data_IF_488566096313
#
_entry.id   IF_488566096313
#
_cell.length_a   1.000
_cell.length_b   1.000
_cell.length_c   1.000
_cell.angle_alpha   90.00
_cell.angle_beta   90.00
_cell.angle_gamma   90.00
#
_symmetry.space_group_name_H-M   'P 1'
#
loop_
_entity.id
_entity.type
_entity.pdbx_description
1 polymer ?
#
# COMPACT_ATOMS: atom_id res chain seq x y z
N UNK A 1 11.34 31.04 -16.38
CA UNK A 1 10.18 30.29 -16.41
C UNK A 1 9.34 30.05 -17.37
N UNK A 2 8.74 29.19 -17.44
CA UNK A 2 7.31 28.91 -18.96
C UNK A 2 6.50 28.70 -18.46
N UNK A 3 5.34 28.87 -18.86
CA UNK A 3 3.78 28.40 -18.34
C UNK A 3 3.76 27.23 -19.24
N UNK A 4 3.16 26.28 -18.56
CA UNK A 4 2.99 24.57 -19.08
C UNK A 4 2.40 24.59 -20.28
N UNK A 5 1.12 25.23 -19.91
CA UNK A 5 0.37 25.60 -21.42
C UNK A 5 0.75 25.72 -22.96
N UNK A 6 2.08 26.59 -22.73
CA UNK A 6 2.51 26.85 -24.06
C UNK A 6 3.41 25.19 -24.96
N UNK A 7 3.81 24.67 -23.89
CA UNK A 7 4.10 23.05 -24.52
C UNK A 7 3.51 22.02 -24.18
N UNK A 8 2.57 21.96 -23.77
CA UNK A 8 1.20 20.84 -23.97
C UNK A 8 -0.21 21.41 -24.97
N UNK A 9 -0.95 19.90 -24.92
CA UNK A 9 -2.57 19.99 -25.14
C UNK A 9 -3.50 18.73 -23.96
N UNK A 10 -4.30 19.56 -23.54
CA UNK A 10 -5.07 19.28 -22.98
C UNK A 10 -5.98 18.43 -24.04
N UNK A 11 -6.65 16.91 -23.64
CA UNK A 11 -7.46 16.25 -24.08
C UNK A 11 -8.40 15.98 -22.89
N UNK A 12 -9.55 16.13 -23.10
CA UNK A 12 -11.00 15.69 -21.99
C UNK A 12 -11.10 14.09 -22.47
N UNK A 13 -10.67 13.56 -21.21
CA UNK A 13 -11.69 11.78 -21.53
C UNK A 13 -12.91 11.43 -22.24
N UNK A 14 -13.21 10.10 -22.33
CA UNK A 14 -14.70 10.20 -22.59
C UNK A 14 -15.61 9.84 -21.78
N UNK A 15 -16.59 10.30 -22.05
CA UNK A 15 -17.66 10.26 -21.13
C UNK A 15 -18.83 9.30 -21.88
N UNK A 16 -19.35 8.44 -21.36
CA UNK A 16 -20.02 7.00 -20.86
C UNK A 16 -20.76 6.53 -20.16
N UNK A 17 -21.69 5.76 -20.31
CA UNK A 17 -22.61 4.90 -19.40
C UNK A 17 -22.14 3.82 -18.78
N UNK A 18 -23.06 2.75 -18.30
CA UNK A 18 -22.93 1.43 -18.26
C UNK A 18 -22.94 0.60 -19.46
N UNK A 19 -24.21 0.92 -20.23
CA UNK A 19 -24.43 0.45 -21.00
C UNK A 19 -23.23 0.36 -22.61
N UNK A 20 -22.30 1.22 -22.17
CA UNK A 20 -21.39 1.48 -23.22
C UNK A 20 -19.97 0.37 -23.10
N UNK A 21 -20.24 0.09 -22.33
CA UNK A 21 -18.83 -0.73 -21.57
C UNK A 21 -19.24 -2.42 -21.84
N UNK A 22 -18.08 -3.04 -21.71
CA UNK A 22 -18.06 -4.35 -22.42
C UNK A 22 -17.50 -5.46 -21.31
N UNK A 23 -17.82 -6.65 -21.18
CA UNK A 23 -17.07 -7.40 -20.10
C UNK A 23 -16.22 -7.53 -20.18
N UNK A 24 -15.40 -8.02 -21.62
CA UNK A 24 -14.35 -8.41 -21.69
C UNK A 24 -13.87 -7.14 -23.22
N UNK A 25 -12.06 -7.59 -23.45
CA UNK A 25 -11.56 -6.99 -24.61
C UNK A 25 -11.90 -8.17 -25.63
N UNK A 26 -12.63 -7.08 -26.53
CA UNK A 26 -12.75 -7.42 -28.06
C UNK A 26 -12.67 -6.83 -29.33
N UNK A 27 -12.86 -7.15 -30.26
CA UNK A 27 -12.71 -6.48 -31.89
C UNK A 27 -13.58 -4.96 -31.83
N UNK A 28 -14.84 -4.80 -30.75
CA UNK A 28 -15.46 -3.83 -30.93
C UNK A 28 -15.19 -2.85 -29.43
N UNK A 29 -14.20 -3.43 -28.59
CA UNK A 29 -13.81 -2.95 -27.23
C UNK A 29 -12.75 -2.50 -27.35
N UNK A 30 -12.23 -1.27 -26.21
CA UNK A 30 -10.88 -0.91 -25.89
C UNK A 30 -10.87 -0.73 -25.00
N UNK A 31 -9.76 -0.56 -24.25
CA UNK A 31 -9.41 -0.47 -22.75
C UNK A 31 -9.74 1.23 -22.49
N UNK A 32 -10.60 1.10 -21.57
CA UNK A 32 -11.13 2.44 -20.37
C UNK A 32 -9.84 2.24 -19.31
N UNK A 33 -9.17 3.66 -19.42
CA UNK A 33 -7.96 3.79 -18.09
C UNK A 33 -9.27 4.66 -17.06
N UNK A 34 -9.18 4.28 -16.08
CA UNK A 34 -9.66 5.86 -14.84
C UNK A 34 -8.95 6.17 -13.76
N UNK A 35 -9.39 6.87 -12.84
CA UNK A 35 -8.73 7.12 -11.61
C UNK A 35 -7.76 6.21 -10.59
N UNK A 36 -8.31 4.92 -10.99
CA UNK A 36 -7.83 4.00 -9.75
C UNK A 36 -6.95 3.35 -11.14
N UNK A 37 -6.86 3.54 -11.73
CA UNK A 37 -5.58 3.07 -12.67
C UNK A 37 -4.27 3.55 -12.90
N UNK A 38 -4.24 5.32 -11.57
CA UNK A 38 -3.12 5.84 -11.89
C UNK A 38 -2.98 5.38 -10.27
N UNK A 39 -1.63 4.39 -9.87
CA UNK A 39 -0.81 3.97 -9.23
C UNK A 39 0.57 4.84 -8.90
N UNK A 40 1.55 5.50 -8.18
CA UNK A 40 2.59 5.62 -7.53
C UNK A 40 3.11 6.39 -8.88
N UNK A 41 2.92 7.09 -9.95
CA UNK A 41 3.03 7.80 -10.58
C UNK A 41 3.13 6.87 -12.00
N UNK A 42 2.00 6.05 -12.15
CA UNK A 42 2.26 4.81 -13.23
C UNK A 42 0.91 4.23 -13.22
N UNK A 43 1.05 3.61 -14.79
CA UNK A 43 -0.10 3.60 -14.86
C UNK A 43 -0.58 2.03 -14.51
N UNK A 44 -1.75 1.46 -13.82
CA UNK A 44 -1.56 -0.18 -13.97
C UNK A 44 -3.36 -0.66 -14.74
N UNK A 45 -2.75 -1.67 -14.77
CA UNK A 45 -3.88 -2.34 -15.73
C UNK A 45 -4.78 -3.66 -15.13
N UNK A 46 -4.25 -3.72 -13.59
CA UNK A 46 -5.21 -4.94 -13.09
C UNK A 46 -6.86 -5.10 -12.66
N UNK A 47 -7.34 -3.21 -13.08
CA UNK A 47 -8.44 -3.21 -12.56
C UNK A 47 -8.85 -2.19 -14.17
N UNK A 48 -8.76 -2.84 -15.53
CA UNK A 48 -9.35 -2.04 -16.32
C UNK A 48 -11.03 -2.36 -16.61
N UNK A 49 -11.53 -1.47 -17.26
CA UNK A 49 -12.72 -1.29 -17.53
C UNK A 49 -12.50 -1.65 -19.68
N UNK A 50 -13.69 -1.97 -19.99
CA UNK A 50 -13.41 -2.00 -21.85
C UNK A 50 -14.96 -1.13 -22.12
N UNK A 51 -14.37 -0.33 -23.50
CA UNK A 51 -15.69 0.82 -23.18
C UNK A 51 -15.96 0.27 -25.50
N UNK A 52 -17.08 0.47 -25.96
CA UNK A 52 -17.31 0.26 -27.09
C UNK A 52 -16.69 1.66 -28.49
N UNK A 53 -15.47 0.97 -29.27
CA UNK A 53 -14.60 1.74 -29.85
C UNK A 53 -15.18 2.97 -30.40
N UNK A 54 -16.51 2.83 -30.44
CA UNK A 54 -17.62 4.00 -31.29
C UNK A 54 -17.91 5.37 -30.48
N UNK A 55 -17.31 5.01 -29.32
CA UNK A 55 -17.29 6.34 -28.45
C UNK A 55 -16.37 7.23 -28.18
N UNK A 56 -15.04 6.16 -29.09
CA UNK A 56 -13.72 7.29 -28.66
C UNK A 56 -13.69 7.78 -29.76
N UNK A 57 -13.12 9.57 -29.55
CA UNK A 57 -12.62 10.40 -31.08
C UNK A 57 -11.15 9.51 -31.13
N UNK A 58 -10.69 9.85 -32.17
CA UNK A 58 -9.52 9.51 -32.67
C UNK A 58 -8.17 10.38 -31.44
N UNK A 59 -8.67 11.85 -30.86
CA UNK A 59 -7.90 12.48 -30.26
C UNK A 59 -7.73 11.98 -29.13
N UNK A 60 -8.38 10.96 -28.66
CA UNK A 60 -9.03 10.79 -27.18
C UNK A 60 -8.35 9.16 -26.58
N UNK A 61 -7.68 8.43 -27.90
CA UNK A 61 -6.55 7.53 -27.96
C UNK A 61 -5.12 7.97 -27.22
N UNK A 62 -4.90 6.93 -25.85
CA UNK A 62 -3.33 7.51 -25.44
C UNK A 62 -2.36 7.19 -26.37
N UNK A 63 -1.61 8.09 -26.40
CA UNK A 63 0.07 7.89 -27.24
C UNK A 63 1.34 7.85 -26.27
N UNK A 64 1.77 7.36 -26.77
CA UNK A 64 3.15 7.22 -25.91
C UNK A 64 3.82 8.62 -25.76
N UNK A 65 3.82 8.86 -24.63
CA UNK A 65 4.14 10.31 -24.30
C UNK A 65 3.48 11.05 -23.67
N UNK A 66 2.23 10.64 -23.56
CA UNK A 66 1.01 11.26 -22.46
C UNK A 66 1.17 11.34 -21.16
N UNK A 67 0.43 11.89 -20.24
CA UNK A 67 0.31 12.11 -18.92
C UNK A 67 -1.20 12.02 -18.57
N UNK A 68 -1.32 10.57 -18.17
CA UNK A 68 -2.48 10.57 -17.37
C UNK A 68 -2.69 11.27 -16.22
N UNK A 69 -3.94 12.39 -15.86
CA UNK A 69 -3.89 13.11 -14.69
C UNK A 69 -6.02 12.14 -14.27
N UNK A 70 -5.77 12.59 -12.94
CA UNK A 70 -7.03 12.58 -12.13
C UNK A 70 -7.62 13.96 -12.30
N UNK A 71 -8.82 14.14 -12.74
CA UNK A 71 -9.12 15.43 -13.40
C UNK A 71 -10.14 15.65 -11.88
N UNK A 72 -11.10 15.06 -11.60
CA UNK A 72 -12.17 14.93 -10.39
C UNK A 72 -12.23 13.48 -9.85
N UNK A 73 -12.53 13.56 -8.54
CA UNK A 73 -12.87 12.38 -7.68
C UNK A 73 -13.58 12.94 -6.50
N UNK A 74 -14.31 12.04 -5.86
CA UNK A 74 -14.79 12.45 -4.31
C UNK A 74 -13.90 12.40 -3.83
N UNK A 75 -12.58 11.93 -3.82
CA UNK A 75 -11.65 11.56 -2.62
C UNK A 75 -10.86 12.85 -3.46
N UNK A 76 -10.44 13.77 -2.06
CA UNK A 76 -9.26 14.82 -2.97
C UNK A 76 -7.95 14.64 -2.77
N UNK A 77 -7.46 13.20 -2.13
CA UNK A 77 -6.32 12.81 -2.56
C UNK A 77 -5.96 12.33 -3.76
N UNK A 78 -6.90 11.85 -4.53
CA UNK A 78 -6.84 11.06 -6.04
C UNK A 78 -6.49 12.45 -6.83
N UNK A 79 -7.59 13.71 -6.63
CA UNK A 79 -7.19 14.39 -7.61
C UNK A 79 -5.75 15.41 -7.88
N UNK A 80 -5.33 15.32 -9.16
CA UNK A 80 -4.06 15.39 -9.58
C UNK A 80 -3.08 14.90 -9.40
N UNK A 81 -3.53 13.30 -9.22
CA UNK A 81 -2.81 12.13 -9.62
C UNK A 81 -2.56 11.85 -11.14
N UNK A 82 -1.08 11.69 -11.68
CA UNK A 82 -0.27 11.79 -12.54
C UNK A 82 0.01 10.65 -12.94
N UNK A 83 0.13 9.98 -13.84
CA UNK A 83 0.97 8.80 -14.76
C UNK A 83 1.16 8.72 -16.04
N UNK A 84 2.47 8.60 -16.30
CA UNK A 84 3.08 8.90 -17.74
C UNK A 84 2.89 7.61 -18.35
N UNK A 85 2.28 7.71 -19.52
CA UNK A 85 1.95 6.62 -20.59
C UNK A 85 3.69 6.05 -21.16
N UNK A 86 4.00 5.18 -21.17
CA UNK A 86 5.00 4.82 -21.91
C UNK A 86 4.94 3.55 -22.69
N UNK A 87 3.52 2.86 -22.37
CA UNK A 87 3.01 1.65 -23.13
C UNK A 87 2.91 1.57 -24.51
N UNK A 88 2.93 0.23 -25.17
CA UNK A 88 2.26 0.57 -26.56
C UNK A 88 0.99 0.03 -26.47
N UNK A 89 0.57 -0.52 -25.85
CA UNK A 89 -1.32 -0.41 -25.43
C UNK A 89 -1.79 0.37 -26.26
N UNK A 90 -3.40 -0.12 -26.68
CA UNK A 90 -4.23 0.50 -27.68
C UNK A 90 -5.39 1.16 -26.22
N UNK A 91 -5.51 2.16 -25.65
CA UNK A 91 -6.46 2.46 -24.56
C UNK A 91 -6.73 4.09 -24.66
N UNK A 92 -7.86 4.07 -24.29
CA UNK A 92 -8.33 5.49 -24.19
C UNK A 92 -8.73 5.56 -22.51
N UNK A 93 -9.26 7.04 -21.90
CA UNK A 93 -9.42 7.26 -20.71
C UNK A 93 -10.56 8.13 -20.45
N UNK A 94 -10.95 7.59 -19.60
CA UNK A 94 -12.71 8.24 -18.86
C UNK A 94 -12.69 9.89 -18.16
N UNK A 95 -13.92 10.01 -18.26
CA UNK A 95 -14.17 11.85 -18.52
C UNK A 95 -13.36 12.77 -17.10
N UNK A 96 -13.28 11.55 -16.25
CA UNK A 96 -12.56 11.87 -14.85
C UNK A 96 -11.30 11.89 -14.84
N UNK A 97 -10.69 11.66 -15.94
CA UNK A 97 -9.23 11.99 -16.28
C UNK A 97 -8.97 12.66 -17.51
N UNK A 98 -8.01 13.29 -17.59
CA UNK A 98 -7.77 14.17 -18.43
C UNK A 98 -6.10 14.00 -19.41
N UNK A 99 -6.03 13.86 -20.58
CA UNK A 99 -4.45 13.62 -20.83
C UNK A 99 -3.65 14.89 -21.14
N UNK A 100 -2.28 15.13 -20.60
CA UNK A 100 -1.92 15.96 -21.00
C UNK A 100 -0.60 15.14 -22.12
N UNK A 101 -0.95 16.19 -23.20
CA UNK A 101 -0.14 15.45 -24.51
C UNK A 101 1.31 17.05 -25.15
N UNK A 102 2.54 16.60 -24.75
CA UNK A 102 3.57 16.98 -24.79
C UNK A 102 4.07 17.42 -26.12
N UNK A 103 4.12 18.57 -26.28
CA UNK A 103 4.33 19.01 -27.56
C UNK A 103 6.12 19.18 -28.19
N UNK A 104 6.96 18.86 -26.96
CA UNK A 104 8.22 19.24 -27.37
C UNK A 104 8.57 17.40 -27.15
N UNK A 105 10.11 17.94 -27.74
CA UNK A 105 10.54 16.54 -28.14
C UNK A 105 10.69 15.32 -27.09
N UNK A 106 11.30 15.77 -25.82
CA UNK A 106 11.52 15.38 -24.55
C UNK A 106 10.15 14.86 -24.02
N UNK A 107 9.14 14.51 -23.94
CA UNK A 107 7.77 14.24 -23.33
C UNK A 107 8.13 13.84 -22.54
N UNK A 108 9.10 12.94 -22.10
CA UNK A 108 9.48 12.31 -20.57
C UNK A 108 9.67 12.95 -19.87
N UNK A 109 10.05 14.18 -19.98
CA UNK A 109 10.55 15.36 -19.41
C UNK A 109 9.63 16.21 -18.70
N UNK A 110 8.02 15.97 -19.25
CA UNK A 110 7.05 16.34 -18.49
C UNK A 110 6.33 15.36 -17.86
N UNK A 111 6.59 14.11 -18.35
CA UNK A 111 6.05 12.81 -16.98
C UNK A 111 7.00 13.69 -15.91
N UNK A 112 7.82 13.66 -15.85
CA UNK A 112 8.29 14.09 -14.76
C UNK A 112 7.99 15.09 -13.77
N UNK A 113 8.18 16.10 -14.20
CA UNK A 113 7.58 17.14 -14.07
C UNK A 113 5.97 16.24 -12.98
N UNK A 114 5.47 15.91 -13.55
CA UNK A 114 3.76 15.47 -13.01
C UNK A 114 4.21 14.50 -12.39
N UNK A 115 5.03 14.12 -11.72
CA UNK A 115 5.55 13.38 -10.88
C UNK A 115 6.15 13.94 -9.49
N UNK A 116 6.41 15.21 -9.82
CA UNK A 116 7.14 15.85 -8.90
C UNK A 116 6.63 16.08 -7.46
N UNK A 117 7.03 16.51 -6.38
CA UNK A 117 6.97 16.77 -5.58
C UNK A 117 6.29 18.42 -5.29
N UNK A 118 6.87 19.46 -6.57
CA UNK A 118 6.43 20.46 -6.75
C UNK A 118 5.15 20.47 -7.69
N UNK A 119 4.84 19.55 -8.37
CA UNK A 119 3.69 19.99 -9.00
C UNK A 119 2.27 19.50 -8.03
N UNK A 120 3.00 18.55 -6.85
CA UNK A 120 1.90 17.86 -6.33
C UNK A 120 1.31 18.63 -5.04
N UNK A 121 2.61 19.80 -4.58
CA UNK A 121 2.06 20.71 -3.88
C UNK A 121 1.53 21.96 -4.38
N UNK A 122 1.43 22.44 -5.76
CA UNK A 122 0.98 23.73 -6.63
C UNK A 122 -0.71 22.73 -6.75
N UNK A 123 -0.77 21.65 -7.30
CA UNK A 123 -2.30 21.02 -7.02
C UNK A 123 -3.28 20.82 -5.91
N UNK A 124 -2.55 20.22 -4.59
CA UNK A 124 -3.15 20.11 -3.41
C UNK A 124 -3.48 21.73 -3.04
N UNK A 125 -2.58 23.00 -3.46
CA UNK A 125 -3.01 24.39 -2.76
C UNK A 125 -3.97 24.79 -3.68
N UNK A 126 -4.57 24.77 -4.91
CA UNK A 126 -5.41 24.87 -5.42
C UNK A 126 -6.68 24.43 -5.43
N UNK A 127 -6.58 23.10 -5.09
CA UNK A 127 -7.93 21.98 -4.32
C UNK A 127 -8.33 22.68 -2.61
N UNK A 128 -7.21 23.44 -2.07
CA UNK A 128 -7.51 23.51 -0.62
C UNK A 128 -8.32 25.21 -0.33
N UNK A 129 -8.36 25.92 -1.02
CA UNK A 129 -8.81 27.42 -1.20
C UNK A 129 -10.24 27.37 -1.70
N UNK A 130 -11.58 26.25 -2.23
CA UNK A 130 -12.54 26.40 -3.03
C UNK A 130 -12.99 24.42 -2.91
N UNK A 131 -14.30 24.37 -2.49
CA UNK A 131 -14.56 22.90 -2.87
C UNK A 131 -14.11 22.43 -4.20
N UNK A 132 -12.87 22.43 -4.78
CA UNK A 132 -12.74 21.87 -6.20
C UNK A 132 -12.60 20.63 -6.09
N UNK A 133 -13.28 20.05 -6.35
CA UNK A 133 -13.14 18.25 -6.59
C UNK A 133 -13.06 18.48 -8.19
N UNK A 134 -12.59 19.15 -8.80
CA UNK A 134 -12.33 19.35 -10.54
C UNK A 134 -10.89 20.38 -10.71
N UNK A 135 -9.95 19.63 -11.45
CA UNK A 135 -9.05 20.44 -12.29
C UNK A 135 -8.94 20.86 -13.46
N UNK A 136 -9.37 22.93 -13.48
CA UNK A 136 -9.67 23.33 -15.11
C UNK A 136 -8.05 23.02 -15.61
N UNK A 137 -8.77 23.45 -17.03
CA UNK A 137 -7.31 23.07 -17.71
C UNK A 137 -6.78 24.19 -17.43
N UNK A 138 -7.43 25.84 -17.01
CA UNK A 138 -6.38 27.14 -16.34
C UNK A 138 -5.28 26.59 -15.56
N UNK A 139 -5.49 25.30 -14.58
CA UNK A 139 -5.15 25.65 -13.84
C UNK A 139 -3.75 24.78 -13.85
N UNK A 140 -3.69 24.10 -14.71
CA UNK A 140 -2.82 23.15 -15.30
C UNK A 140 -2.09 24.21 -16.28
N UNK A 141 -2.37 24.79 -17.56
CA UNK A 141 -1.91 25.69 -17.98
C UNK A 141 -0.95 26.95 -17.43
N UNK A 142 -1.14 27.37 -16.82
CA UNK A 142 -0.98 28.32 -16.05
C UNK A 142 0.36 27.46 -15.45
N UNK A 143 0.42 26.81 -14.78
CA UNK A 143 1.81 26.24 -13.88
C UNK A 143 3.20 26.38 -14.72
N UNK A 144 4.15 26.94 -13.80
CA UNK A 144 5.19 27.35 -13.94
C UNK A 144 6.27 26.23 -13.80
N UNK A 145 7.41 26.30 -15.17
CA UNK A 145 8.39 25.24 -15.31
C UNK A 145 9.54 25.87 -15.67
N UNK A 146 10.68 24.90 -15.18
CA UNK A 146 11.70 25.41 -15.40
C UNK A 146 11.88 24.80 -17.27
N UNK A 147 12.01 25.22 -18.26
CA UNK A 147 11.79 24.75 -19.56
C UNK A 147 13.09 24.49 -20.50
N UNK A 148 14.44 23.67 -20.20
CA UNK A 148 16.18 23.78 -20.52
C UNK A 148 15.96 23.60 -21.71
N UNK A 149 17.52 23.88 -22.46
CA UNK A 149 17.17 23.11 -23.41
C UNK A 149 17.20 21.71 -23.66
N UNK A 150 17.04 21.22 -24.98
CA UNK A 150 16.32 19.87 -25.19
C UNK A 150 17.58 18.93 -25.00
N UNK A 151 19.19 18.78 -24.72
CA UNK A 151 19.67 18.54 -24.41
C UNK A 151 20.03 18.49 -23.15
N UNK A 152 19.89 19.50 -22.58
CA UNK A 152 19.63 19.03 -20.52
C UNK A 152 18.59 18.24 -19.83
N UNK A 153 17.32 18.49 -21.10
CA UNK A 153 15.90 18.34 -20.90
C UNK A 153 16.06 16.42 -21.13
N UNK A 154 17.05 16.17 -21.76
CA UNK A 154 16.88 14.44 -21.88
C UNK A 154 18.34 14.39 -20.67
N UNK A 155 19.29 15.03 -20.76
CA UNK A 155 20.44 14.62 -19.40
C UNK A 155 19.80 14.14 -18.28
N UNK A 156 18.32 15.13 -18.36
CA UNK A 156 17.71 15.16 -16.73
C UNK A 156 17.31 13.83 -16.71
N UNK A 157 16.32 13.46 -18.04
CA UNK A 157 15.34 12.55 -18.16
C UNK A 157 16.10 11.18 -18.14
N UNK A 158 17.62 11.07 -18.42
CA UNK A 158 18.12 9.77 -18.50
C UNK A 158 18.49 9.33 -16.61
N UNK A 159 19.30 10.83 -16.45
CA UNK A 159 19.44 10.34 -15.13
C UNK A 159 18.09 9.89 -13.93
N UNK A 160 16.63 10.68 -13.96
CA UNK A 160 15.89 10.61 -13.48
C UNK A 160 15.37 9.05 -13.40
N UNK A 161 15.71 8.59 -15.17
CA UNK A 161 15.10 6.92 -15.34
C UNK A 161 15.84 6.29 -14.57
N UNK A 162 17.41 6.50 -15.04
CA UNK A 162 18.11 5.59 -14.44
C UNK A 162 17.76 5.71 -12.89
N UNK A 163 17.48 6.71 -11.70
CA UNK A 163 17.33 6.56 -10.39
C UNK A 163 16.16 5.57 -10.45
N UNK A 164 14.82 5.58 -11.33
CA UNK A 164 14.18 4.85 -10.90
C UNK A 164 13.86 3.68 -11.21
N UNK A 165 14.48 3.22 -12.36
CA UNK A 165 15.12 2.01 -12.78
C UNK A 165 16.03 1.09 -11.38
N UNK A 166 16.53 2.05 -11.01
CA UNK A 166 17.43 1.78 -9.60
C UNK A 166 16.61 1.33 -8.49
N UNK A 167 15.45 2.04 -8.10
CA UNK A 167 14.40 1.90 -6.96
C UNK A 167 13.75 0.74 -6.92
N UNK A 168 13.26 0.37 -8.52
CA UNK A 168 12.01 -0.80 -9.02
C UNK A 168 12.93 -2.13 -8.94
N UNK A 169 14.01 -2.13 -9.13
CA UNK A 169 14.86 -2.91 -9.27
C UNK A 169 15.35 -3.61 -7.84
N UNK A 170 15.36 -2.71 -6.92
CA UNK A 170 15.83 -2.89 -5.56
C UNK A 170 14.01 -3.28 -4.56
N UNK A 171 13.14 -2.97 -5.08
CA UNK A 171 12.19 -2.58 -4.69
C UNK A 171 11.60 -4.19 -4.83
N UNK A 172 11.97 -5.13 -5.83
CA UNK A 172 11.79 -6.26 -6.95
C UNK A 172 12.61 -7.04 -6.24
N UNK A 173 14.18 -6.64 -5.65
CA UNK A 173 14.96 -7.39 -5.35
C UNK A 173 14.15 -7.61 -3.35
N UNK A 174 13.76 -7.03 -2.74
CA UNK A 174 13.01 -6.81 -1.48
C UNK A 174 12.09 -7.97 -1.52
N UNK A 175 11.11 -7.43 -2.72
CA UNK A 175 10.20 -8.44 -3.01
C UNK A 175 10.46 -10.33 -3.36
N UNK A 176 11.63 -10.40 -3.56
CA UNK A 176 11.88 -11.42 -3.80
C UNK A 176 12.83 -12.29 -2.42
N UNK A 177 13.19 -11.66 -1.76
CA UNK A 177 14.06 -11.88 -0.57
C UNK A 177 12.80 -12.10 0.54
N UNK A 178 11.50 -11.75 0.16
CA UNK A 178 10.34 -11.75 1.16
C UNK A 178 9.75 -13.01 0.79
N UNK A 179 9.72 -13.47 -0.32
CA UNK A 179 9.37 -14.69 -1.33
C UNK A 179 10.25 -16.01 -1.16
N UNK A 180 11.40 -15.76 -1.02
CA UNK A 180 12.78 -16.76 -0.62
C UNK A 180 12.21 -17.19 0.72
N UNK A 181 12.51 -16.15 1.83
CA UNK A 181 12.08 -16.80 3.03
C UNK A 181 10.57 -17.59 3.41
N UNK A 182 9.96 -16.93 2.74
CA UNK A 182 8.51 -17.85 2.88
C UNK A 182 8.47 -19.26 1.86
N UNK A 183 8.79 -19.51 0.82
CA UNK A 183 9.97 -20.62 0.48
C UNK A 183 10.51 -21.37 1.30
N UNK A 184 11.43 -20.95 1.92
CA UNK A 184 11.60 -21.74 2.70
C UNK A 184 11.09 -21.81 3.97
N UNK A 185 10.21 -21.42 4.60
CA UNK A 185 8.89 -22.03 5.79
C UNK A 185 8.23 -23.21 5.15
N UNK A 186 8.11 -22.76 3.66
CA UNK A 186 7.49 -24.01 3.29
C UNK A 186 8.02 -25.25 3.12
N UNK A 187 9.08 -25.23 2.85
CA UNK A 187 10.45 -25.90 2.76
C UNK A 187 10.75 -26.76 3.88
N UNK A 188 10.57 -26.55 4.83
CA UNK A 188 10.85 -26.62 6.01
C UNK A 188 10.34 -27.22 6.84
N UNK A 189 8.92 -26.71 6.74
CA UNK A 189 7.70 -26.87 7.60
C UNK A 189 6.74 -27.09 6.86
N UNK A 190 6.35 -27.38 5.61
CA UNK A 190 5.33 -28.00 4.57
C UNK A 190 4.45 -26.47 4.70
N UNK A 191 3.20 -26.92 3.75
CA UNK A 191 2.20 -26.11 4.22
C UNK A 191 1.23 -25.81 5.73
N UNK A 192 1.53 -24.99 6.23
CA UNK A 192 0.94 -24.95 7.73
C UNK A 192 -1.02 -25.42 8.36
N UNK A 193 -1.45 -25.34 6.61
CA UNK A 193 -2.49 -25.32 6.60
C UNK A 193 -3.36 -27.06 6.34
N UNK A 194 -2.67 -27.73 5.22
CA UNK A 194 -2.50 -28.77 4.89
C UNK A 194 -1.64 -30.30 5.77
N UNK A 195 -0.48 -29.44 6.43
CA UNK A 195 0.37 -30.23 7.76
C UNK A 195 0.89 -31.16 6.85
N UNK A 196 1.67 -31.63 5.40
CA UNK A 196 2.13 -32.63 4.68
C UNK A 196 2.96 -33.57 5.37
N UNK A 197 3.56 -33.09 6.12
CA UNK A 197 4.42 -33.42 7.04
C UNK A 197 4.02 -34.22 8.58
N UNK A 198 2.98 -33.71 8.57
CA UNK A 198 2.23 -34.17 9.71
C UNK A 198 2.82 -33.88 11.00
N UNK A 199 3.33 -32.73 11.51
CA UNK A 199 3.99 -32.16 13.00
C UNK A 199 2.56 -32.12 13.45
N UNK A 200 2.64 -32.60 14.85
CA UNK A 200 1.72 -31.83 15.75
C UNK A 200 1.00 -31.18 15.77
N UNK A 201 -0.17 -30.78 16.68
CA UNK A 201 -0.91 -29.44 16.42
C UNK A 201 -0.72 -29.25 18.19
N UNK A 202 -0.07 -28.03 18.04
CA UNK A 202 -1.07 -27.11 19.23
C UNK A 202 -1.50 -25.83 19.49
N UNK A 203 -2.58 -26.06 20.81
CA UNK A 203 -2.82 -24.23 20.80
C UNK A 203 -2.21 -23.80 20.68
N UNK A 204 -1.89 -22.00 19.92
CA UNK A 204 -1.34 -21.39 20.04
C UNK A 204 -0.98 -20.96 21.48
N UNK A 205 -1.95 -20.93 22.54
CA UNK A 205 -2.14 -19.96 23.98
C UNK A 205 -1.03 -21.75 24.83
N UNK A 206 -0.62 -22.14 24.20
CA UNK A 206 0.30 -23.60 24.95
C UNK A 206 1.72 -22.88 24.60
N UNK A 207 2.11 -22.69 23.01
CA UNK A 207 3.64 -22.09 22.64
C UNK A 207 3.89 -20.43 23.60
N UNK A 208 2.97 -19.70 24.34
CA UNK A 208 3.29 -18.76 24.51
C UNK A 208 2.08 -18.18 25.26
N UNK A 209 2.17 -17.16 26.00
CA UNK A 209 1.49 -15.98 26.69
C UNK A 209 0.66 -14.89 25.80
N UNK A 210 -0.97 -15.12 25.41
CA UNK A 210 -1.16 -14.45 24.50
C UNK A 210 -2.35 -13.60 25.59
N UNK A 211 -2.33 -12.16 25.27
CA UNK A 211 -2.51 -10.92 26.28
C UNK A 211 -3.25 -9.62 25.62
N UNK A 212 -4.29 -9.74 25.57
CA UNK A 212 -4.93 -8.27 25.18
C UNK A 212 -4.17 -7.27 25.17
N UNK A 213 -3.91 -6.01 24.70
CA UNK A 213 -3.40 -4.74 24.53
C UNK A 213 -4.57 -3.67 25.61
N UNK A 214 -4.16 -3.09 26.11
CA UNK A 214 -4.89 -1.94 27.39
C UNK A 214 -5.05 -0.49 27.00
N UNK A 215 -6.28 -0.09 26.88
CA UNK A 215 -6.25 1.37 26.57
C UNK A 215 -7.75 1.73 26.88
N UNK A 216 -7.90 2.17 28.26
CA UNK A 216 -8.73 2.32 29.93
C UNK A 216 -9.51 3.33 28.90
N UNK A 217 -8.76 5.03 29.16
CA UNK A 217 -9.81 5.97 28.81
C UNK A 217 -10.45 6.06 27.41
N UNK A 218 -11.02 7.15 27.32
CA UNK A 218 -11.93 7.25 26.48
C UNK A 218 -12.43 8.83 26.43
N UNK A 219 -12.11 9.52 25.20
CA UNK A 219 -11.57 9.47 24.03
C UNK A 219 -10.26 8.96 23.60
N UNK A 220 -9.76 7.89 23.23
CA UNK A 220 -8.63 6.98 23.07
C UNK A 220 -7.40 8.30 22.48
N UNK A 221 -8.01 8.91 21.96
CA UNK A 221 -6.75 10.21 21.51
C UNK A 221 -6.63 11.42 22.39
N UNK A 222 -7.21 11.34 23.63
CA UNK A 222 -7.35 12.54 24.56
C UNK A 222 -5.58 13.26 25.02
N UNK A 223 -5.66 14.61 24.42
CA UNK A 223 -4.37 15.36 24.52
C UNK A 223 -3.30 14.88 25.94
N UNK A 224 -4.12 14.37 27.00
CA UNK A 224 -3.60 14.27 28.14
C UNK A 224 -2.61 12.99 28.01
N UNK A 225 -3.15 11.85 27.27
CA UNK A 225 -3.02 10.56 26.95
C UNK A 225 -1.58 10.53 26.27
N UNK A 226 -0.55 11.43 25.35
CA UNK A 226 0.16 11.81 24.21
C UNK A 226 1.32 12.23 24.73
N UNK A 227 1.83 12.47 23.83
CA UNK A 227 3.17 13.33 23.23
C UNK A 227 4.09 13.78 24.63
N UNK A 228 4.30 11.71 25.52
CA UNK A 228 5.00 11.53 26.55
C UNK A 228 6.37 11.30 25.69
N UNK A 229 7.27 10.02 26.88
CA UNK A 229 8.34 9.85 26.63
C UNK A 229 8.00 7.93 26.54
N UNK A 230 7.07 7.56 26.37
CA UNK A 230 6.62 5.94 26.31
C UNK A 230 6.01 5.76 25.17
N UNK A 231 6.54 4.90 24.31
CA UNK A 231 6.29 4.37 22.69
C UNK A 231 5.40 3.87 22.43
N UNK A 232 3.92 4.17 21.66
CA UNK A 232 2.59 3.55 21.41
C UNK A 232 2.79 3.44 20.30
N UNK A 233 2.53 1.95 20.16
CA UNK A 233 2.23 1.08 19.02
C UNK A 233 0.83 1.17 18.35
N UNK A 234 0.00 1.23 17.56
CA UNK A 234 -0.96 1.80 16.87
C UNK A 234 -1.03 0.47 15.54
N UNK A 235 -2.64 -0.12 15.48
CA UNK A 235 -2.27 -0.92 14.34
C UNK A 235 -1.81 -0.87 13.53
N UNK A 236 -2.23 -0.29 12.75
CA UNK A 236 -1.12 0.94 11.68
C UNK A 236 0.21 0.99 11.61
N UNK A 237 1.01 1.01 12.38
CA UNK A 237 2.89 0.93 12.79
C UNK A 237 3.02 -0.67 12.61
N UNK A 238 1.88 -1.30 13.06
CA UNK A 238 1.94 -2.81 12.93
C UNK A 238 2.19 -3.01 11.30
N UNK A 239 0.98 -2.83 10.59
CA UNK A 239 0.16 -3.30 9.47
C UNK A 239 1.49 -2.27 8.40
N UNK A 240 1.95 -1.45 9.03
CA UNK A 240 3.08 -0.78 7.97
C UNK A 240 4.46 -1.67 8.21
N UNK A 241 4.79 -2.24 8.94
CA UNK A 241 5.86 -3.12 9.42
C UNK A 241 6.21 -4.32 8.80
N UNK A 242 7.18 -4.24 8.36
CA UNK A 242 7.81 -6.02 7.98
C UNK A 242 7.97 -6.67 9.32
N UNK A 243 8.84 -7.72 9.65
CA UNK A 243 9.20 -8.46 10.57
C UNK A 243 9.36 -7.98 11.90
N UNK A 244 10.04 -6.69 11.95
CA UNK A 244 10.42 -6.15 13.22
C UNK A 244 9.39 -4.65 13.31
N UNK A 245 9.32 -4.31 14.24
CA UNK A 245 8.68 -3.16 14.56
C UNK A 245 9.64 -2.18 14.85
N UNK A 246 10.10 -1.17 14.38
CA UNK A 246 12.14 -0.27 14.55
C UNK A 246 11.91 0.99 14.90
N UNK A 247 10.09 1.65 14.30
CA UNK A 247 9.55 3.04 14.62
C UNK A 247 8.13 2.96 15.42
N UNK A 248 7.69 3.84 15.66
CA UNK A 248 6.59 4.40 16.32
C UNK A 248 6.44 5.89 15.86
N UNK A 249 4.63 6.57 15.71
CA UNK A 249 4.20 7.05 15.17
C UNK A 249 3.85 8.03 16.08
N UNK A 250 3.20 7.41 17.50
CA UNK A 250 3.07 7.73 18.57
C UNK A 250 3.55 7.65 20.32
N UNK A 251 3.48 8.40 21.16
CA UNK A 251 3.89 8.09 22.35
C UNK A 251 2.95 8.52 23.52
N UNK A 252 2.56 7.59 24.49
CA UNK A 252 2.40 8.08 25.80
C UNK A 252 2.47 9.17 26.56
N UNK A 253 2.14 10.22 27.94
CA UNK A 253 2.56 10.47 28.68
C UNK A 253 2.68 9.30 29.56
N UNK A 254 3.17 9.97 30.68
CA UNK A 254 2.93 9.28 32.76
C UNK A 254 1.60 8.70 32.53
N UNK A 255 0.38 9.91 32.57
CA UNK A 255 -0.87 9.27 32.54
C UNK A 255 -1.53 8.40 31.46
N UNK A 256 -0.79 8.09 30.12
CA UNK A 256 -1.05 7.49 29.25
C UNK A 256 -1.02 6.20 29.66
N UNK A 257 0.37 5.74 30.49
CA UNK A 257 0.91 5.05 31.05
C UNK A 257 0.30 4.29 31.67
N UNK A 258 -0.03 4.95 32.68
CA UNK A 258 -0.93 4.31 34.24
C UNK A 258 -2.34 3.73 33.51
N UNK A 259 -3.03 3.91 32.44
CA UNK A 259 -4.41 3.42 32.02
C UNK A 259 -3.95 2.72 30.85
N UNK A 260 -2.81 2.18 30.69
CA UNK A 260 -1.92 0.84 29.68
C UNK A 260 -1.18 0.06 29.98
N UNK A 261 -0.56 -0.99 29.55
CA UNK A 261 0.44 -1.89 29.86
C UNK A 261 1.65 -1.20 29.16
N UNK A 262 2.89 -1.85 29.63
CA UNK A 262 4.06 -1.55 28.72
C UNK A 262 4.53 -3.34 28.36
N UNK A 263 4.56 -3.44 27.10
CA UNK A 263 5.09 -4.36 26.56
C UNK A 263 6.51 -4.70 26.67
N UNK A 264 7.18 -5.26 26.68
CA UNK A 264 8.87 -5.83 26.54
C UNK A 264 8.96 -6.05 25.22
N UNK A 265 10.39 -5.38 24.57
CA UNK A 265 10.99 -6.14 23.52
C UNK A 265 10.91 -7.27 23.23
N UNK A 266 10.59 -7.80 21.72
CA UNK A 266 10.48 -9.62 21.28
C UNK A 266 8.87 -9.71 21.16
N UNK A 267 7.92 -9.15 22.25
CA UNK A 267 6.86 -9.55 21.88
C UNK A 267 5.99 -9.19 20.61
N UNK A 268 5.56 -10.50 20.10
CA UNK A 268 5.21 -10.20 18.78
C UNK A 268 3.58 -9.79 18.85
N UNK A 269 2.95 -8.34 18.06
CA UNK A 269 1.76 -7.41 18.16
C UNK A 269 1.01 -8.58 17.27
N UNK A 270 -0.18 -9.09 17.65
CA UNK A 270 -1.12 -9.55 16.25
C UNK A 270 -2.74 -8.50 16.28
N UNK A 271 -2.71 -8.07 15.45
CA UNK A 271 -3.66 -6.65 15.19
C UNK A 271 -5.28 -7.63 15.23
N UNK A 272 -6.37 -7.19 15.81
CA UNK A 272 -7.43 -7.98 16.06
C UNK A 272 -8.47 -7.19 15.71
N UNK A 273 -8.55 -5.86 15.35
CA UNK A 273 -8.87 -4.91 14.52
C UNK A 273 -8.34 -3.97 13.73
N UNK A 274 -9.34 -3.06 12.37
CA UNK A 274 -8.45 -2.95 11.45
C UNK A 274 -7.24 -3.43 10.81
N UNK A 275 -7.02 -4.12 9.66
CA UNK A 275 -5.99 -4.52 9.43
C UNK A 275 -5.72 -6.16 10.15
N UNK A 276 -6.72 -6.88 10.13
CA UNK A 276 -6.87 -7.99 11.03
C UNK A 276 -5.94 -8.55 10.56
N UNK A 277 -5.23 -9.54 11.47
CA UNK A 277 -4.46 -10.68 11.93
C UNK A 277 -2.90 -9.86 10.88
N UNK A 278 -2.68 -9.01 11.45
CA UNK A 278 -1.13 -8.22 10.90
C UNK A 278 -0.40 -8.29 11.85
N UNK A 279 0.93 -9.26 11.80
CA UNK A 279 1.63 -9.31 13.12
C UNK A 279 3.07 -8.44 12.60
N UNK A 280 3.73 -8.05 13.68
CA UNK A 280 5.10 -7.68 13.73
C UNK A 280 5.90 -7.62 15.18
N UNK A 281 7.13 -7.84 15.05
CA UNK A 281 7.55 -8.01 16.65
C UNK A 281 8.15 -7.20 17.26
N UNK A 282 7.84 -6.13 18.26
CA UNK A 282 8.75 -5.01 18.69
C UNK A 282 10.13 -4.67 19.38
N UNK A 283 11.19 -4.08 18.72
CA UNK A 283 12.34 -4.12 18.74
C UNK A 283 12.59 -3.23 20.20
N UNK A 284 11.31 -2.57 20.80
CA UNK A 284 11.57 -1.75 21.97
C UNK A 284 10.29 -1.92 23.05
N UNK A 285 10.68 -1.47 24.37
CA UNK A 285 9.33 -1.85 25.13
C UNK A 285 8.20 -0.68 24.93
N UNK A 286 6.90 -0.71 24.20
CA UNK A 286 6.14 -0.29 23.92
C UNK A 286 4.62 -0.73 24.73
N UNK A 287 3.93 0.68 24.84
CA UNK A 287 2.41 0.03 25.23
C UNK A 287 1.65 -0.08 23.25
N UNK A 288 0.45 -0.47 23.53
CA UNK A 288 -0.68 -0.57 22.72
C UNK A 288 -1.82 -0.80 23.02
N UNK A 289 -3.11 -0.19 22.11
CA UNK A 289 -4.29 -0.78 22.80
C UNK A 289 -4.81 -2.38 22.43
N UNK A 290 -5.88 -1.89 23.42
CA UNK A 290 -7.24 -3.41 22.97
C UNK A 290 -7.43 -3.90 21.82
N UNK A 291 -7.17 -2.87 20.57
CA UNK A 291 -7.00 -3.51 18.90
C UNK A 291 -5.54 -4.63 18.36
N UNK A 292 -5.25 -4.65 19.51
CA UNK A 292 -3.78 -5.77 19.62
C UNK A 292 -3.50 -6.42 20.44
N UNK A 293 -3.16 -7.67 20.23
CA UNK A 293 -3.03 -8.87 21.57
C UNK A 293 -1.45 -8.96 21.23
N UNK A 294 -0.52 -9.13 22.08
CA UNK A 294 0.84 -9.84 21.98
C UNK A 294 0.97 -11.07 22.42
N UNK A 295 1.67 -11.57 22.41
CA UNK A 295 2.20 -13.20 21.88
C UNK A 295 3.66 -13.04 22.79
N UNK A 296 3.81 -13.72 23.61
CA UNK A 296 5.24 -13.82 24.38
C UNK A 296 5.43 -15.42 24.53
N UNK A 297 6.50 -16.09 23.87
CA UNK A 297 6.95 -17.15 24.11
C UNK A 297 8.03 -17.45 25.40
N UNK A 298 9.29 -15.90 25.38
CA UNK A 298 9.97 -16.47 25.75
C UNK A 298 10.90 -16.82 25.03
N UNK A 299 10.87 -17.41 23.57
CA UNK A 299 12.04 -17.99 22.77
C UNK A 299 11.94 -16.84 21.10
N UNK A 300 12.82 -16.40 21.02
CA UNK A 300 12.92 -15.10 19.80
C UNK A 300 12.57 -15.75 18.70
N UNK A 301 12.87 -17.21 18.59
CA UNK A 301 12.66 -18.33 17.16
C UNK A 301 11.52 -18.92 17.62
N UNK A 302 10.50 -18.45 18.37
CA UNK A 302 9.54 -18.97 18.43
C UNK A 302 8.35 -17.96 17.89
N UNK A 303 8.77 -16.27 18.52
CA UNK A 303 8.12 -15.28 17.84
C UNK A 303 8.28 -15.14 16.00
N UNK A 304 9.60 -15.26 15.75
CA UNK A 304 9.78 -15.23 14.57
C UNK A 304 9.38 -16.42 13.88
N UNK A 305 9.00 -17.51 13.97
CA UNK A 305 7.99 -18.78 13.56
C UNK A 305 6.76 -18.68 13.57
N UNK A 306 6.15 -18.31 14.48
CA UNK A 306 4.81 -17.38 14.41
C UNK A 306 4.45 -16.62 13.23
N UNK A 307 5.12 -15.57 13.27
CA UNK A 307 5.08 -14.52 12.42
C UNK A 307 5.45 -14.89 11.19
N UNK A 308 5.89 -16.06 11.07
CA UNK A 308 5.95 -16.38 9.41
C UNK A 308 4.87 -17.31 9.23
N UNK A 309 4.42 -17.87 10.24
CA UNK A 309 2.90 -18.76 10.45
C UNK A 309 1.78 -18.48 10.23
N UNK A 310 2.00 -16.87 10.83
CA UNK A 310 0.56 -15.70 10.68
C UNK A 310 0.42 -15.34 9.40
N UNK A 311 1.94 -15.52 8.44
CA UNK A 311 1.38 -15.45 7.15
C UNK A 311 0.48 -16.38 6.49
N UNK A 312 -0.02 -17.40 6.62
CA UNK A 312 -1.11 -17.84 5.91
C UNK A 312 -2.57 -17.98 6.94
N UNK A 313 -2.30 -17.05 7.83
CA UNK A 313 -3.77 -16.67 8.47
C UNK A 313 -4.76 -17.03 8.03
N UNK A 314 -5.41 -16.41 6.87
CA UNK A 314 -6.24 -16.65 6.04
C UNK A 314 -6.86 -17.91 5.66
N UNK A 315 -5.95 -18.31 5.49
CA UNK A 315 -6.76 -20.17 4.88
C UNK A 315 -6.46 -20.82 5.95
N UNK A 316 -5.35 -20.51 7.19
CA UNK A 316 -5.58 -21.40 8.42
C UNK A 316 -6.75 -20.89 8.92
N UNK A 317 -8.07 -19.80 9.08
CA UNK A 317 -8.47 -19.45 9.36
C UNK A 317 -10.24 -20.03 8.79
N UNK A 318 -10.00 -19.70 7.47
CA UNK A 318 -11.08 -20.56 6.63
C UNK A 318 -11.57 -22.01 6.61
N UNK A 319 -9.70 -22.85 7.44
CA UNK A 319 -10.40 -23.98 7.55
C UNK A 319 -10.77 -24.71 9.03
N UNK A 320 -10.51 -23.33 9.58
CA UNK A 320 -10.16 -24.00 11.14
C UNK A 320 -11.43 -23.15 12.29
N UNK A 321 -12.13 -21.97 11.49
CA UNK A 321 -12.80 -21.49 12.44
C UNK A 321 -14.37 -21.37 11.37
N UNK A 322 -15.59 -21.15 12.23
CA UNK A 322 -16.90 -20.69 11.80
C UNK A 322 -17.04 -19.75 10.82
N UNK A 323 -17.92 -20.01 9.73
CA UNK A 323 -17.73 -18.44 8.78
C UNK A 323 -18.09 -17.41 9.31
N UNK A 324 -19.16 -17.25 10.81
CA UNK A 324 -19.35 -16.29 11.47
C UNK A 324 -18.17 -15.64 12.39
N UNK A 325 -17.05 -16.18 12.49
CA UNK A 325 -15.69 -15.78 12.98
C UNK A 325 -14.65 -14.70 12.20
N UNK A 326 -14.84 -15.24 10.58
CA UNK A 326 -14.01 -15.10 9.92
C UNK A 326 -13.74 -13.49 9.11
N UNK A 327 -14.85 -12.49 9.93
CA UNK A 327 -15.35 -11.25 10.23
C UNK A 327 -14.82 -10.52 11.35
N UNK A 328 -14.33 -11.21 12.42
CA UNK A 328 -13.79 -10.36 13.83
C UNK A 328 -12.75 -11.62 14.45
N UNK A 329 -11.85 -11.41 14.82
CA UNK A 329 -10.89 -11.88 15.45
C UNK A 329 -10.91 -11.50 16.85
N UNK A 330 -10.95 -11.76 17.62
CA UNK A 330 -10.57 -11.91 19.15
C UNK A 330 -9.85 -13.13 20.37
N UNK A 331 -9.43 -12.40 21.21
CA UNK A 331 -8.28 -13.46 22.25
C UNK A 331 -9.00 -14.91 22.34
N UNK A 332 -10.42 -15.37 22.28
CA UNK A 332 -10.77 -16.41 22.06
C UNK A 332 -10.72 -16.92 20.93
N UNK A 333 -10.39 -16.85 19.69
CA UNK A 333 -10.41 -16.95 18.37
C UNK A 333 -8.60 -17.69 18.35
N UNK A 334 -7.78 -16.46 18.96
CA UNK A 334 -6.57 -16.78 18.56
C UNK A 334 -5.93 -18.11 20.37
N UNK A 335 -6.38 -17.97 21.16
CA UNK A 335 -6.01 -18.69 22.12
C UNK A 335 -6.81 -20.43 21.64
N UNK A 336 -7.51 -20.28 20.53
CA UNK A 336 -8.09 -21.37 19.87
C UNK A 336 -7.68 -22.05 18.61
N UNK A 337 -6.49 -21.11 18.16
CA UNK A 337 -5.62 -21.56 17.26
C UNK A 337 -4.75 -22.98 17.16
N UNK A 338 -5.07 -23.85 16.40
CA UNK A 338 -3.86 -25.04 16.08
C UNK A 338 -2.98 -24.42 15.24
N UNK A 339 -1.19 -24.57 16.04
CA UNK A 339 -0.23 -24.46 15.28
C UNK A 339 0.12 -25.41 15.23
N UNK A 340 1.02 -25.82 13.89
CA UNK A 340 2.05 -26.94 13.67
C UNK A 340 3.44 -26.84 14.93
N UNK A 341 3.42 -27.78 15.36
CA UNK A 341 4.53 -27.98 16.30
C UNK A 341 5.75 -28.36 15.74
N UNK A 342 6.56 -28.36 14.74
CA UNK A 342 7.78 -28.88 14.31
C UNK A 342 8.78 -29.07 15.66
N UNK A 343 9.83 -29.67 15.44
CA UNK A 343 11.23 -29.26 16.38
C UNK A 343 11.85 -28.52 16.59
N UNK A 344 11.93 -27.98 18.21
CA UNK A 344 12.38 -26.69 18.40
C UNK A 344 14.11 -26.33 17.27
N UNK A 345 14.82 -27.85 17.01
CA UNK A 345 16.09 -27.13 16.50
C UNK A 345 15.50 -26.67 15.10
N UNK A 346 14.67 -27.34 14.46
CA UNK A 346 14.63 -27.26 13.28
C UNK A 346 13.60 -25.35 12.61
N UNK A 347 12.89 -25.04 14.22
CA UNK A 347 12.60 -23.90 14.10
C UNK A 347 13.69 -22.80 14.38
N UNK A 348 14.91 -23.19 15.38
CA UNK A 348 15.86 -22.70 15.71
C UNK A 348 16.64 -22.18 14.22
N UNK A 349 16.71 -23.54 12.98
CA UNK A 349 17.48 -23.43 11.83
C UNK A 349 16.65 -22.60 11.18
N UNK A 350 15.63 -22.44 10.57
CA UNK A 350 14.78 -21.26 9.76
C UNK A 350 15.36 -20.10 10.93
N UNK A 351 15.07 -19.51 12.34
CA UNK A 351 15.79 -18.46 12.56
C UNK A 351 16.91 -18.30 12.27
N UNK A 352 17.62 -18.91 12.13
CA UNK A 352 19.74 -18.41 11.54
C UNK A 352 19.35 -18.16 10.09
N UNK A 353 18.45 -18.47 9.26
CA UNK A 353 18.78 -18.46 7.68
C UNK A 353 18.25 -17.19 7.51
#
# INVERSE_FOLDING_TARGET
MAKLGLVITQVRGVSYSPKDLHDSLNDESIILLRANNIKDGKINFDDVVYIDKKKVNKNQYLCRGDVLICTSSGSKELVGKAAFFSENTIATFGAFCKVIRPSIPCKEFIGHFFNSPFYRREISSLSSGANINNIRNEHIDNLEMNLPTENIQEAITRRLNFVNSLIESRQKQLSKLDQLVKSRFIEMFGDPVENPYKWNMTYLNVLGELNRGISKHRPRNAPELLNGKYPLIQTGDIASSDLFITKYSSTYSEFGLKQSRMWPSGTLCITIAANIAKTSILKFDACFPDSVVGFISGKEYMQVFIYFWFSFFQKILEEQAPESAQKNINLKILNELKVISPPSSLQKDFFKF
#
